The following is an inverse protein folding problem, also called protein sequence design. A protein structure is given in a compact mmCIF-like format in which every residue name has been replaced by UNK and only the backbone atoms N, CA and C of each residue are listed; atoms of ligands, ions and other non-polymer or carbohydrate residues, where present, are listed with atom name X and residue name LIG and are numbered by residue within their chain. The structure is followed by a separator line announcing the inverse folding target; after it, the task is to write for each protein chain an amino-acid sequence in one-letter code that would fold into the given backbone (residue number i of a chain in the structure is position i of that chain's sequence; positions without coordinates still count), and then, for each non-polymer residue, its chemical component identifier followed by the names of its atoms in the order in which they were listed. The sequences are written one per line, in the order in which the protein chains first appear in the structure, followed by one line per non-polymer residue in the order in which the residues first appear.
data_IF_416729093046
#
_entry.id   IF_416729093046
#
_cell.length_a   1.000
_cell.length_b   1.000
_cell.length_c   1.000
_cell.angle_alpha   90.00
_cell.angle_beta   90.00
_cell.angle_gamma   90.00
#
_symmetry.space_group_name_H-M   'P 1'
#
loop_
_entity.id
_entity.type
_entity.pdbx_description
1 polymer ?
#
# COMPACT_ATOMS: atom_id res chain seq x y z
N UNK A 1 4.13 14.69 -29.03
CA UNK A 1 4.23 13.51 -28.41
C UNK A 1 3.51 12.53 -28.56
N UNK A 2 3.86 11.18 -28.44
CA UNK A 2 3.22 10.29 -28.86
C UNK A 2 2.32 9.57 -28.02
N UNK A 3 1.19 8.79 -28.20
CA UNK A 3 0.46 7.80 -27.33
C UNK A 3 0.87 7.24 -26.53
N UNK A 4 1.97 6.74 -26.28
CA UNK A 4 2.81 6.06 -25.46
C UNK A 4 3.44 7.21 -24.60
N UNK A 5 4.07 8.13 -25.00
CA UNK A 5 4.76 8.94 -24.29
C UNK A 5 3.92 9.68 -23.39
N UNK A 6 2.73 10.11 -24.11
CA UNK A 6 1.28 10.61 -23.22
C UNK A 6 1.24 9.31 -21.95
N UNK A 7 0.82 7.77 -22.27
CA UNK A 7 0.64 7.23 -21.04
C UNK A 7 1.66 6.81 -20.68
N UNK A 8 3.17 7.25 -20.56
CA UNK A 8 4.28 7.21 -19.75
C UNK A 8 4.31 8.04 -18.84
N UNK A 9 3.76 9.43 -19.11
CA UNK A 9 3.76 10.77 -18.05
C UNK A 9 2.24 10.76 -17.29
N UNK A 10 1.54 9.49 -17.28
CA UNK A 10 0.21 9.60 -16.84
C UNK A 10 0.26 8.34 -15.77
N UNK A 11 1.37 7.55 -15.35
CA UNK A 11 1.59 6.95 -14.69
C UNK A 11 1.01 7.16 -13.15
N UNK A 12 1.25 8.31 -12.51
CA UNK A 12 0.52 8.23 -11.45
C UNK A 12 -0.50 8.36 -11.19
N UNK A 13 -1.36 8.54 -12.22
CA UNK A 13 -2.92 8.89 -12.53
C UNK A 13 -3.11 7.51 -12.85
N UNK A 14 -2.52 6.21 -13.52
CA UNK A 14 -3.12 5.06 -14.08
C UNK A 14 -3.17 4.30 -12.49
N UNK A 15 -1.82 4.63 -11.40
CA UNK A 15 -1.55 4.22 -10.35
C UNK A 15 -3.09 4.51 -9.33
N UNK A 16 -3.06 5.81 -9.36
CA UNK A 16 -4.41 6.51 -8.51
C UNK A 16 -5.54 5.80 -9.46
N UNK A 17 -6.20 5.19 -10.29
CA UNK A 17 -7.24 4.96 -10.91
C UNK A 17 -6.91 2.76 -10.38
N UNK A 18 -6.06 2.26 -10.00
CA UNK A 18 -5.50 1.21 -10.15
C UNK A 18 -5.62 1.07 -8.14
N UNK A 19 -5.13 2.24 -7.57
CA UNK A 19 -5.81 1.71 -6.19
C UNK A 19 -7.06 2.14 -5.74
N UNK A 20 -7.41 2.86 -6.68
CA UNK A 20 -9.10 3.53 -6.53
C UNK A 20 -10.10 2.14 -6.15
N UNK A 21 -9.92 1.42 -7.54
CA UNK A 21 -10.45 0.27 -8.11
C UNK A 21 -10.43 -0.61 -6.71
N UNK A 22 -9.44 -0.63 -5.77
CA UNK A 22 -9.28 -1.46 -4.83
C UNK A 22 -10.50 -1.59 -3.55
N UNK A 23 -10.88 0.02 -3.65
CA UNK A 23 -12.07 0.13 -2.50
C UNK A 23 -13.37 0.02 -3.05
N UNK A 24 -14.21 -0.76 -1.90
CA UNK A 24 -15.45 -1.32 -1.94
C UNK A 24 -16.58 -0.23 -1.50
N UNK A 25 -17.86 0.34 -2.00
CA UNK A 25 -18.62 1.29 -1.26
C UNK A 25 -18.66 0.31 0.32
N UNK A 26 -18.96 1.96 0.77
CA UNK A 26 -19.07 1.20 2.26
C UNK A 26 -17.47 1.07 3.11
N UNK A 27 -16.74 0.66 2.67
CA UNK A 27 -15.17 0.57 2.91
C UNK A 27 -14.54 1.02 3.96
N UNK A 28 -13.86 0.96 5.08
CA UNK A 28 -13.25 1.82 6.06
C UNK A 28 -11.74 1.41 5.38
N UNK A 29 -11.05 2.67 4.95
CA UNK A 29 -10.09 3.00 4.32
C UNK A 29 -9.27 3.69 5.23
N UNK A 30 -7.85 3.17 5.27
CA UNK A 30 -6.80 3.62 6.10
C UNK A 30 -5.66 4.17 4.93
N UNK A 31 -4.86 5.26 5.15
CA UNK A 31 -3.37 4.96 4.94
C UNK A 31 -2.72 5.93 6.38
N UNK A 32 -1.28 6.20 5.56
CA UNK A 32 -0.54 5.97 6.57
C UNK A 32 0.57 7.95 5.69
N UNK A 33 1.29 8.27 6.67
CA UNK A 33 2.28 9.28 6.79
C UNK A 33 3.31 8.98 4.82
N UNK A 34 3.67 9.95 4.26
CA UNK A 34 4.32 9.93 3.04
C UNK A 34 3.31 8.95 1.86
N UNK A 35 1.99 9.59 2.03
CA UNK A 35 0.89 8.34 1.10
C UNK A 35 -0.17 9.34 -0.06
N UNK A 36 0.69 9.95 -0.76
CA UNK A 36 -0.21 11.32 -1.74
C UNK A 36 -1.19 10.42 -2.60
N UNK A 37 -0.79 9.48 -3.44
CA UNK A 37 -1.61 8.49 -4.26
C UNK A 37 -2.17 7.54 -3.89
N UNK A 38 -2.15 7.18 -2.62
CA UNK A 38 -3.47 6.54 -1.74
C UNK A 38 -4.35 7.93 -1.58
N UNK A 39 -4.11 8.89 -0.70
CA UNK A 39 -4.94 10.09 -0.82
C UNK A 39 -5.74 10.99 -1.71
N UNK A 40 -4.92 10.36 -2.75
CA UNK A 40 -6.06 10.99 -4.45
C UNK A 40 -6.92 9.84 -4.83
N UNK A 41 -6.36 8.31 -4.22
CA UNK A 41 -7.29 6.68 -4.98
C UNK A 41 -8.36 6.95 -4.23
N UNK A 42 -8.09 7.44 -2.32
CA UNK A 42 -9.60 7.55 -1.83
C UNK A 42 -10.79 8.76 -2.58
N UNK A 43 -9.99 9.38 -2.38
CA UNK A 43 -10.86 10.58 -3.03
C UNK A 43 -11.01 10.56 -4.33
N UNK A 44 -10.83 9.96 -5.32
CA UNK A 44 -11.41 9.40 -7.09
C UNK A 44 -12.34 8.26 -6.09
N UNK A 45 -12.17 7.48 -5.29
CA UNK A 45 -12.84 6.32 -5.32
C UNK A 45 -14.17 7.10 -4.87
N UNK A 46 -13.79 7.52 -3.55
CA UNK A 46 -15.56 8.45 -3.00
C UNK A 46 -16.02 9.08 -3.93
N UNK A 47 -15.24 10.15 -4.53
CA UNK A 47 -15.85 11.00 -5.63
C UNK A 47 -16.56 10.09 -6.94
N UNK A 48 -16.30 8.91 -7.20
CA UNK A 48 -16.67 8.06 -8.13
C UNK A 48 -17.96 6.69 -8.11
N UNK A 49 -17.24 5.86 -7.43
CA UNK A 49 -17.75 4.58 -7.35
C UNK A 49 -18.17 3.52 -5.93
N UNK A 50 -17.41 4.79 -4.75
CA UNK A 50 -17.52 3.90 -3.66
C UNK A 50 -18.37 5.46 -2.51
N UNK A 51 -19.10 6.50 -2.75
CA UNK A 51 -19.15 7.70 -2.13
C UNK A 51 -19.44 7.21 -0.82
N UNK A 52 -20.07 5.87 0.21
CA UNK A 52 -20.20 5.72 0.98
C UNK A 52 -18.54 5.12 1.62
N UNK A 53 -17.76 5.04 1.21
CA UNK A 53 -16.47 5.05 2.09
C UNK A 53 -15.69 5.84 2.79
N UNK A 54 -14.97 5.51 4.11
CA UNK A 54 -15.06 6.12 5.00
C UNK A 54 -13.40 6.25 5.18
N UNK A 55 -12.88 7.70 4.79
CA UNK A 55 -11.24 8.25 5.00
C UNK A 55 -11.13 8.25 6.68
N UNK A 56 -10.18 7.35 6.79
CA UNK A 56 -9.09 7.23 7.56
C UNK A 56 -7.52 7.47 7.50
N UNK A 57 -7.45 9.01 7.72
CA UNK A 57 -5.43 9.19 7.46
C UNK A 57 -4.89 9.46 9.21
N UNK A 58 -3.46 9.98 8.55
CA UNK A 58 -2.76 9.50 9.95
C UNK A 58 -2.98 11.17 10.72
N UNK A 59 -3.95 11.97 10.25
CA UNK A 59 -3.94 13.35 11.26
C UNK A 59 -5.43 13.27 12.04
N UNK A 60 -5.72 11.87 12.47
CA UNK A 60 -7.13 12.05 13.47
C UNK A 60 -8.45 12.44 13.02
N UNK A 61 -8.71 12.88 11.80
CA UNK A 61 -9.80 13.48 11.00
C UNK A 61 -10.79 12.16 10.08
N UNK A 62 -11.94 11.87 10.97
CA UNK A 62 -12.71 11.05 10.06
C UNK A 62 -13.58 12.05 8.59
N UNK A 63 -13.19 11.59 7.50
CA UNK A 63 -14.07 11.86 6.64
C UNK A 63 -13.55 13.20 6.40
N UNK A 64 -12.68 13.51 6.29
CA UNK A 64 -12.03 15.49 5.93
C UNK A 64 -12.41 15.88 4.37
N UNK A 65 -12.94 17.08 4.44
CA UNK A 65 -13.20 17.61 3.01
C UNK A 65 -12.07 18.16 2.78
N UNK A 66 -10.67 17.30 2.14
CA UNK A 66 -9.26 17.48 1.24
C UNK A 66 -10.07 18.25 -0.14
N UNK A 67 -9.67 19.51 -0.19
CA UNK A 67 -9.79 20.10 -1.29
C UNK A 67 -8.64 20.86 -2.57
N UNK A 68 -6.99 20.50 -1.72
CA UNK A 68 -6.03 20.47 -2.35
C UNK A 68 -5.34 19.02 -1.54
N UNK A 69 -4.21 18.65 -1.84
CA UNK A 69 -3.19 17.34 -1.45
C UNK A 69 -2.38 18.53 -0.85
N UNK A 70 -1.66 18.41 0.34
CA UNK A 70 -0.85 19.16 0.97
C UNK A 70 0.65 18.04 0.36
N UNK A 71 1.52 19.24 0.94
CA UNK A 71 3.22 18.22 0.93
C UNK A 71 3.27 16.89 1.60
N UNK A 72 2.63 17.19 2.79
CA UNK A 72 2.58 16.02 3.76
C UNK A 72 0.99 15.58 3.93
N UNK A 73 1.61 14.56 3.61
CA UNK A 73 -0.23 13.35 4.47
C UNK A 73 -0.15 13.88 5.88
N UNK A 74 0.48 14.25 6.67
CA UNK A 74 0.88 14.27 7.67
C UNK A 74 0.16 15.88 8.13
N UNK A 75 -0.05 17.15 6.91
CA UNK A 75 -0.32 18.03 7.45
C UNK A 75 -1.51 18.57 7.95
N UNK A 76 -1.65 19.43 9.34
CA UNK A 76 -2.97 19.27 10.33
C UNK A 76 -3.52 20.03 9.41
N UNK A 77 -3.96 20.33 8.47
CA UNK A 77 -4.55 20.64 7.56
C UNK A 77 -5.47 19.50 6.48
N UNK A 78 -5.36 18.46 7.12
CA UNK A 78 -5.99 17.22 5.87
C UNK A 78 -6.98 16.62 6.88
N UNK A 79 -7.19 17.18 7.82
CA UNK A 79 -7.93 17.55 9.02
C UNK A 79 -9.57 18.19 9.06
N UNK A 80 -9.19 18.68 7.80
CA UNK A 80 -10.22 19.94 8.60
C UNK A 80 -11.68 19.81 7.61
N UNK A 81 -12.85 19.57 8.29
CA UNK A 81 -13.97 19.58 8.06
C UNK A 81 -14.31 18.35 8.10
N UNK A 82 -13.43 17.26 9.09
CA UNK A 82 -13.77 16.04 8.80
C UNK A 82 -14.85 16.02 9.98
N UNK A 83 -16.20 14.96 9.55
CA UNK A 83 -17.37 14.06 10.88
C UNK A 83 -16.93 14.36 11.75
N UNK A 84 -15.93 13.94 12.32
CA UNK A 84 -15.43 13.52 13.48
C UNK A 84 -14.00 13.35 13.64
N UNK A 85 -13.64 13.77 15.01
CA UNK A 85 -11.76 13.16 15.60
C UNK A 85 -12.54 12.15 15.48
N UNK A 86 -11.10 11.28 15.43
CA UNK A 86 -10.29 9.76 16.04
C UNK A 86 -9.08 9.40 16.17
N UNK A 87 -9.01 9.19 17.87
CA UNK A 87 -7.23 9.21 17.72
C UNK A 87 -6.72 7.65 17.36
N UNK A 88 -5.50 8.24 16.76
CA UNK A 88 -5.09 7.03 15.74
C UNK A 88 -4.53 5.36 16.17
N UNK A 89 -5.03 5.71 17.85
CA UNK A 89 -4.52 4.24 18.30
C UNK A 89 -6.31 3.57 18.45
N UNK A 90 -7.40 4.62 18.20
CA UNK A 90 -8.59 3.80 17.77
C UNK A 90 -8.66 3.00 16.53
N UNK A 91 -7.79 3.72 15.53
CA UNK A 91 -7.64 2.91 14.00
C UNK A 91 -6.84 1.82 14.70
N UNK A 92 -5.92 1.60 15.09
CA UNK A 92 -5.23 0.57 15.70
C UNK A 92 -6.33 -0.73 16.17
N UNK A 93 -7.38 -0.01 17.08
CA UNK A 93 -8.72 -0.98 17.62
C UNK A 93 -9.45 -1.36 16.75
N UNK A 94 -10.22 -0.52 15.72
CA UNK A 94 -10.66 -1.00 14.01
C UNK A 94 -10.11 -1.81 13.42
N UNK A 95 -9.12 -1.95 13.45
CA UNK A 95 -8.10 -2.52 12.33
C UNK A 95 -7.73 -4.26 13.38
N UNK A 96 -7.66 -4.27 14.93
CA UNK A 96 -7.46 -5.43 16.10
C UNK A 96 -9.17 -5.80 15.84
N UNK A 97 -9.96 -5.36 15.74
CA UNK A 97 -11.61 -5.69 15.20
C UNK A 97 -11.81 -5.84 14.29
N UNK A 98 -11.34 -6.20 13.00
CA UNK A 98 -11.43 -6.19 11.78
C UNK A 98 -12.40 -5.69 11.69
N UNK A 99 -12.40 -4.27 11.41
CA UNK A 99 -13.23 -3.36 11.03
C UNK A 99 -12.89 -2.24 9.74
N UNK A 100 -11.31 -2.32 10.19
CA UNK A 100 -10.95 -1.56 9.16
C UNK A 100 -10.35 -2.56 7.98
N UNK A 101 -11.17 -2.48 6.97
CA UNK A 101 -10.87 -3.39 5.53
C UNK A 101 -10.06 -3.13 4.57
N UNK A 102 -9.66 -2.07 4.05
CA UNK A 102 -8.47 -1.83 3.37
C UNK A 102 -7.20 -0.74 4.09
N UNK A 103 -5.78 -1.28 3.96
CA UNK A 103 -4.94 -0.41 4.24
C UNK A 103 -4.11 0.08 3.02
N UNK A 104 -3.70 1.46 2.91
CA UNK A 104 -2.52 1.29 1.96
C UNK A 104 -1.69 1.69 2.28
N UNK A 105 0.06 1.15 2.00
CA UNK A 105 1.61 1.22 2.70
C UNK A 105 2.41 1.18 1.96
N UNK A 106 3.48 2.05 1.84
CA UNK A 106 4.84 1.19 1.26
C UNK A 106 5.87 0.31 1.08
N UNK A 107 6.41 0.07 0.59
CA UNK A 107 7.82 -0.36 1.35
C UNK A 107 9.08 0.16 0.75
N UNK A 108 10.41 -0.06 1.43
CA UNK A 108 11.08 0.15 1.06
C UNK A 108 12.11 -0.69 -0.09
N UNK A 109 12.17 -1.90 0.58
CA UNK A 109 12.11 -3.48 -0.01
C UNK A 109 10.20 -3.91 0.16
N UNK A 110 9.99 -4.95 -0.60
CA UNK A 110 8.90 -5.33 -0.91
C UNK A 110 9.62 -7.40 -1.10
N UNK A 111 9.08 -8.44 -0.79
CA UNK A 111 9.35 -9.78 -0.99
C UNK A 111 8.54 -10.41 -2.40
N UNK A 112 9.01 -11.36 -2.69
CA UNK A 112 8.27 -12.73 -3.71
C UNK A 112 6.57 -12.69 -2.87
N UNK A 113 6.81 -12.37 -1.62
CA UNK A 113 5.45 -12.54 -0.68
C UNK A 113 4.66 -11.93 -0.41
N UNK A 114 5.27 -10.64 -0.48
CA UNK A 114 4.70 -9.13 -0.35
C UNK A 114 5.32 -8.30 1.08
N UNK A 115 5.88 -9.06 1.86
CA UNK A 115 6.64 -8.88 3.17
C UNK A 115 7.27 -7.97 2.61
N UNK A 116 6.94 -6.60 3.58
CA UNK A 116 7.87 -5.04 3.71
C UNK A 116 8.69 -4.80 4.38
N UNK A 117 9.31 -4.40 4.03
CA UNK A 117 10.95 -3.51 4.60
C UNK A 117 10.87 -2.20 4.63
N UNK A 118 10.87 -1.34 6.34
CA UNK A 118 10.92 0.07 6.35
C UNK A 118 12.14 0.11 7.55
N UNK A 119 12.57 -0.80 7.88
CA UNK A 119 13.55 -0.92 9.05
C UNK A 119 15.09 -0.26 8.99
N UNK A 120 15.58 -1.46 7.94
CA UNK A 120 17.11 -1.53 8.12
C UNK A 120 17.00 -1.87 6.55
N UNK A 121 18.64 -1.47 5.71
CA UNK A 121 19.31 -2.48 4.71
C UNK A 121 20.37 -3.06 5.13
N UNK A 122 20.60 -4.31 5.23
CA UNK A 122 20.89 -4.68 5.48
C UNK A 122 21.43 -6.02 6.73
N UNK A 123 22.21 -5.80 7.88
CA UNK A 123 22.36 -6.26 9.06
C UNK A 123 21.37 -5.44 9.59
N UNK A 124 21.08 -5.95 11.65
CA UNK A 124 20.12 -5.20 11.61
C UNK A 124 20.50 -4.77 12.56
N UNK A 125 21.96 -4.93 13.59
CA UNK A 125 21.99 -4.40 14.80
C UNK A 125 23.68 -3.28 13.88
N UNK A 126 23.99 -3.41 12.67
CA UNK A 126 24.86 -2.67 11.88
C UNK A 126 24.07 -2.46 10.54
N UNK A 127 23.58 -1.49 10.51
CA UNK A 127 22.79 -1.36 9.02
C UNK A 127 23.02 -0.58 8.38
N UNK A 128 23.35 -1.03 7.07
CA UNK A 128 23.55 -0.26 6.14
C UNK A 128 23.26 1.17 5.52
N UNK A 129 21.58 1.09 5.72
CA UNK A 129 20.73 2.15 5.27
C UNK A 129 20.19 2.09 7.16
N UNK A 130 19.91 2.89 7.38
CA UNK A 130 18.53 2.89 8.65
C UNK A 130 17.46 3.93 7.62
N UNK A 131 16.12 3.05 7.74
CA UNK A 131 14.50 3.94 6.80
C UNK A 131 14.11 4.27 7.78
N UNK A 132 12.99 4.51 7.54
CA UNK A 132 12.16 5.43 8.38
C UNK A 132 11.61 4.84 9.93
N UNK A 133 11.38 3.59 9.35
CA UNK A 133 10.88 2.53 11.00
C UNK A 133 9.53 1.94 10.58
N UNK A 134 8.90 1.04 10.64
CA UNK A 134 7.77 0.60 10.60
C UNK A 134 6.65 1.05 10.68
N UNK A 135 6.54 2.20 11.71
CA UNK A 135 5.04 2.81 12.00
C UNK A 135 4.02 1.68 12.18
N UNK A 136 2.59 2.13 11.31
CA UNK A 136 1.29 1.28 11.08
C UNK A 136 1.87 0.41 10.42
N UNK A 137 2.62 0.10 9.66
CA UNK A 137 3.14 -1.24 9.06
C UNK A 137 3.39 -2.81 9.65
N UNK A 138 4.15 -2.38 10.78
CA UNK A 138 4.50 -3.93 11.43
C UNK A 138 2.99 -4.20 12.53
N UNK A 139 1.93 -3.25 12.38
CA UNK A 139 0.62 -3.73 13.38
C UNK A 139 -0.33 -3.83 12.19
N UNK A 140 -0.36 -3.56 11.31
CA UNK A 140 -1.95 -3.17 10.87
C UNK A 140 -1.44 -4.52 9.51
N UNK A 141 -0.41 -4.99 8.88
CA UNK A 141 -0.26 -5.80 8.02
C UNK A 141 -0.86 -7.27 8.38
N UNK A 142 -0.84 -7.57 9.85
CA UNK A 142 -1.07 -8.93 10.04
C UNK A 142 -3.06 -8.85 10.75
N UNK A 143 -3.46 -7.82 10.83
CA UNK A 143 -4.69 -7.34 10.89
C UNK A 143 -6.14 -7.02 9.95
N UNK A 144 -4.81 -6.48 9.25
CA UNK A 144 -6.32 -5.86 8.07
C UNK A 144 -6.43 -6.70 6.58
N UNK A 145 -7.85 -6.62 6.40
CA UNK A 145 -8.20 -7.39 4.94
C UNK A 145 -8.07 -7.36 4.21
N UNK A 146 -7.48 -6.24 3.46
CA UNK A 146 -7.07 -5.79 2.57
C UNK A 146 -6.00 -4.99 2.31
N UNK A 147 -4.63 -5.83 2.08
CA UNK A 147 -3.42 -4.02 2.00
C UNK A 147 -3.34 -4.31 0.52
N UNK A 148 -3.45 -2.96 -0.06
CA UNK A 148 -2.77 -2.55 -1.04
C UNK A 148 -1.51 -2.09 -0.45
N UNK A 149 -0.13 -2.53 -1.20
CA UNK A 149 0.81 -1.98 -1.57
C UNK A 149 1.12 -1.17 -2.23
N UNK A 150 2.05 -0.44 -2.44
CA UNK A 150 2.70 0.27 -3.63
C UNK A 150 3.68 0.91 -3.51
N UNK A 151 4.44 1.04 -4.74
CA UNK A 151 5.82 1.92 -4.62
C UNK A 151 5.61 2.50 -6.34
N UNK A 152 6.41 3.69 -6.07
CA UNK A 152 6.42 4.18 -7.38
C UNK A 152 7.83 4.55 -7.87
N UNK A 153 8.50 3.37 -7.77
CA UNK A 153 9.97 2.84 -8.31
C UNK A 153 9.91 1.54 -7.30
N UNK A 154 9.83 0.50 -9.12
CA UNK A 154 9.99 -0.56 -9.16
C UNK A 154 11.02 -0.69 -9.91
N UNK A 155 11.74 -1.16 -8.91
CA UNK A 155 13.42 -1.71 -9.19
C UNK A 155 14.14 -3.42 -8.33
N UNK A 156 15.12 -3.94 -9.08
CA UNK A 156 15.50 -4.76 -8.32
C UNK A 156 15.66 -4.46 -6.79
N UNK A 157 16.08 -3.38 -6.23
CA UNK A 157 16.56 -2.74 -5.25
C UNK A 157 15.29 -2.95 -4.10
N UNK A 158 14.20 -2.59 -4.58
CA UNK A 158 12.52 -2.51 -4.13
C UNK A 158 12.01 -3.89 -3.78
N UNK A 159 12.14 -4.48 -5.61
CA UNK A 159 11.47 -5.73 -5.59
C UNK A 159 12.48 -7.14 -5.28
N UNK A 160 12.24 -7.24 -4.24
CA UNK A 160 13.70 -8.31 -3.70
C UNK A 160 13.37 -9.77 -3.67
N UNK A 161 14.10 -10.56 -3.52
CA UNK A 161 13.57 -12.02 -3.24
C UNK A 161 13.52 -12.34 -1.93
N UNK A 162 14.24 -11.60 -0.92
CA UNK A 162 13.50 -11.67 -0.01
C UNK A 162 14.08 -10.45 1.01
N UNK A 163 13.21 -9.65 1.43
CA UNK A 163 13.39 -8.64 2.17
C UNK A 163 14.66 -8.97 3.61
N UNK A 164 15.40 -8.01 3.83
CA UNK A 164 16.34 -8.14 4.76
C UNK A 164 15.96 -7.82 6.61
N UNK A 165 15.10 -7.01 6.42
CA UNK A 165 14.32 -7.69 7.59
C UNK A 165 12.72 -6.63 7.67
N UNK A 166 12.13 -8.02 7.69
CA UNK A 166 10.36 -8.30 8.23
C UNK A 166 10.18 -7.17 8.75
N UNK A 167 9.37 -5.96 8.45
CA UNK A 167 8.87 -4.65 8.73
C UNK A 167 7.67 -5.06 8.87
N UNK A 168 6.81 -5.37 8.21
CA UNK A 168 5.57 -6.00 7.40
C UNK A 168 5.50 -7.30 7.02
N UNK A 169 4.52 -8.35 7.55
CA UNK A 169 4.03 -9.64 7.06
C UNK A 169 3.10 -9.86 6.34
N UNK A 170 3.57 -9.83 5.36
CA UNK A 170 2.78 -10.55 4.10
C UNK A 170 2.08 -11.62 4.43
N UNK A 171 2.36 -12.41 3.03
CA UNK A 171 2.49 -14.26 3.11
C UNK A 171 3.48 -15.39 4.18
N UNK A 172 4.46 -13.88 4.69
CA UNK A 172 5.69 -14.62 5.14
C UNK A 172 6.55 -15.18 4.17
N UNK A 173 6.26 -16.98 4.28
CA UNK A 173 6.97 -17.83 3.59
C UNK A 173 6.00 -18.62 2.51
N UNK A 174 4.84 -18.05 2.21
CA UNK A 174 4.12 -18.60 1.23
C UNK A 174 3.29 -19.17 1.78
N UNK A 175 2.32 -20.21 1.29
CA UNK A 175 1.57 -21.05 1.34
C UNK A 175 0.23 -20.82 2.97
N UNK A 176 0.71 -22.11 3.32
CA UNK A 176 -0.08 -21.06 4.91
C UNK A 176 0.67 -20.79 6.16
N UNK A 177 1.54 -20.38 5.68
CA UNK A 177 2.48 -19.85 6.71
C UNK A 177 1.81 -19.00 7.67
N UNK A 178 1.31 -17.62 6.88
CA UNK A 178 0.44 -17.14 7.79
C UNK A 178 -0.42 -17.33 8.85
N UNK A 179 -1.23 -18.71 8.17
CA UNK A 179 -2.15 -19.18 8.70
C UNK A 179 -1.43 -19.85 10.37
N UNK A 180 -0.63 -20.41 9.93
CA UNK A 180 0.00 -21.06 11.03
C UNK A 180 0.41 -20.40 12.24
N UNK A 181 0.64 -18.90 12.15
CA UNK A 181 1.43 -17.98 13.00
C UNK A 181 -0.19 -17.18 13.84
N UNK A 182 -1.01 -18.06 12.97
CA UNK A 182 -2.46 -16.89 13.55
C UNK A 182 -2.60 -15.46 13.07
N UNK A 183 -2.27 -14.99 12.09
CA UNK A 183 -2.61 -13.91 11.70
C UNK A 183 -3.76 -14.07 10.93
N UNK A 184 -4.44 -13.07 10.67
CA UNK A 184 -5.78 -13.09 10.21
C UNK A 184 -5.81 -13.15 8.36
N UNK A 185 -6.64 -13.91 7.87
CA UNK A 185 -6.76 -13.89 6.38
C UNK A 185 -6.73 -12.00 6.10
N UNK A 186 -5.67 -12.36 4.86
CA UNK A 186 -5.74 -10.95 3.89
C UNK A 186 -5.59 -11.27 2.61
N UNK A 187 -6.11 -10.29 1.61
CA UNK A 187 -6.08 -9.88 0.18
C UNK A 187 -4.83 -9.08 0.27
N UNK A 188 -3.51 -9.08 -0.27
CA UNK A 188 -2.32 -8.54 -0.59
C UNK A 188 -2.79 -8.63 -2.19
N UNK A 189 -2.11 -7.23 -2.25
CA UNK A 189 -2.20 -6.26 -3.62
C UNK A 189 -0.73 -5.55 -3.92
N UNK A 190 -0.25 -5.60 -4.81
CA UNK A 190 1.01 -4.47 -4.98
C UNK A 190 0.88 -3.89 -6.60
N UNK A 191 0.55 -2.55 -6.47
CA UNK A 191 1.08 -1.44 -7.34
C UNK A 191 1.93 -0.80 -7.66
N UNK A 192 2.40 -0.51 -8.59
CA UNK A 192 3.74 0.14 -9.13
C UNK A 192 3.83 0.70 -10.14
N UNK A 193 4.57 1.34 -10.43
CA UNK A 193 4.73 2.62 -11.48
C UNK A 193 4.74 1.59 -12.62
N UNK A 194 5.00 0.34 -12.68
CA UNK A 194 5.03 -0.59 -14.02
C UNK A 194 3.85 -1.07 -14.33
N UNK A 195 3.17 -1.57 -13.45
CA UNK A 195 2.15 -2.70 -13.16
C UNK A 195 1.25 -2.89 -11.60
N UNK A 196 0.42 -3.98 -11.95
CA UNK A 196 -0.30 -4.38 -10.73
C UNK A 196 -0.14 -5.74 -10.45
N UNK A 197 0.25 -6.55 -9.73
CA UNK A 197 0.70 -7.84 -8.95
C UNK A 197 -0.35 -8.08 -8.06
N UNK A 198 -1.05 -9.25 -8.33
CA UNK A 198 -1.67 -10.39 -6.91
C UNK A 198 -0.44 -11.36 -6.63
N UNK A 199 -1.02 -11.89 -5.96
CA UNK A 199 -0.55 -13.35 -5.32
C UNK A 199 -1.18 -14.36 -5.84
N UNK A 200 -0.09 -15.50 -5.90
CA UNK A 200 -1.30 -17.18 -6.38
C UNK A 200 -1.71 -17.46 -5.20
N UNK A 201 -2.79 -18.13 -5.49
CA UNK A 201 -3.75 -18.38 -4.54
C UNK A 201 -3.23 -19.32 -2.82
N UNK A 202 -2.53 -20.53 -4.24
CA UNK A 202 -1.67 -21.50 -3.22
C UNK A 202 -0.25 -21.62 -2.82
N UNK A 203 0.40 -21.27 -3.72
CA UNK A 203 1.74 -20.70 -3.20
C UNK A 203 2.11 -19.36 -2.40
N UNK A 204 1.10 -18.21 -2.66
CA UNK A 204 1.69 -17.06 -2.35
C UNK A 204 2.45 -16.21 -3.17
N UNK A 205 3.00 -16.68 -4.01
CA UNK A 205 4.09 -15.88 -4.34
C UNK A 205 3.76 -14.95 -5.34
N UNK A 206 4.17 -13.85 -5.44
CA UNK A 206 3.55 -12.48 -6.20
C UNK A 206 3.69 -13.11 -8.04
N UNK A 207 1.97 -12.39 -8.16
CA UNK A 207 1.55 -12.88 -9.79
C UNK A 207 1.71 -11.36 -10.35
N UNK A 208 1.99 -11.50 -11.74
CA UNK A 208 1.46 -10.02 -12.23
C UNK A 208 0.41 -10.33 -12.99
N UNK A 209 -0.48 -9.48 -12.92
CA UNK A 209 -1.99 -9.43 -13.26
C UNK A 209 -2.23 -8.23 -14.59
N UNK A 210 -1.11 -7.27 -14.37
CA UNK A 210 -1.37 -6.34 -15.59
C UNK A 210 -0.17 -5.27 -15.38
N UNK A 211 0.29 -5.52 -16.72
CA UNK A 211 1.45 -4.11 -17.08
C UNK A 211 0.71 -3.09 -17.32
N UNK A 212 0.95 -1.78 -16.89
CA UNK A 212 0.93 -0.73 -17.85
C UNK A 212 1.09 0.03 -19.00
N UNK A 213 -0.02 0.89 -19.54
CA UNK A 213 0.08 1.53 -20.88
C UNK A 213 1.54 2.20 -21.24
N UNK A 214 2.67 1.87 -21.96
CA UNK A 214 3.91 2.29 -22.04
C UNK A 214 5.24 1.18 -21.66
N UNK A 215 4.44 0.29 -21.06
CA UNK A 215 5.71 -0.87 -20.70
C UNK A 215 5.61 -2.61 -20.91
N UNK A 216 6.04 -3.00 -20.74
CA UNK A 216 6.25 -4.58 -21.36
C UNK A 216 6.82 -5.38 -19.92
N UNK A 217 5.95 -6.87 -20.35
CA UNK A 217 6.37 -7.68 -19.70
C UNK A 217 8.17 -7.88 -18.86
N UNK A 218 8.63 -7.82 -20.13
CA UNK A 218 10.37 -7.49 -20.38
C UNK A 218 10.86 -5.87 -19.46
N UNK A 219 10.24 -5.07 -19.23
CA UNK A 219 10.20 -4.13 -18.32
C UNK A 219 10.43 -4.49 -16.69
N UNK A 220 8.84 -5.17 -16.85
CA UNK A 220 9.16 -5.64 -15.54
C UNK A 220 9.50 -6.79 -14.82
N UNK A 221 10.49 -8.15 -16.18
CA UNK A 221 11.53 -8.77 -15.67
C UNK A 221 12.55 -8.07 -15.20
N UNK A 222 12.94 -7.01 -16.08
CA UNK A 222 14.43 -6.38 -16.06
C UNK A 222 14.36 -5.69 -14.75
N UNK A 223 13.49 -5.54 -14.28
CA UNK A 223 13.60 -4.32 -12.77
C UNK A 223 12.65 -5.16 -11.78
N UNK A 224 12.68 -6.71 -11.67
CA UNK A 224 12.17 -7.54 -10.51
C UNK A 224 13.26 -8.27 -9.86
N UNK A 225 13.92 -8.27 -8.70
CA UNK A 225 14.85 -8.83 -8.36
C UNK A 225 14.98 -10.85 -8.22
N UNK A 226 13.67 -11.05 -8.59
CA UNK A 226 13.42 -12.49 -8.33
C UNK A 226 12.79 -12.82 -9.84
#
# INVERSE_FOLDING_TARGET
MSLEEIKQKMVPEIMIKCMAKEIGDGDIVGHGLASPLPVLAMILAKETHAPNMVYLGAVEGIDPKIKKLKISTGDPEMSKGCVAYMELAEMFDLAQKGKLNLMFLGGAQIDKYGNTNLSVIGDYYKPKVRLPGGAATAFLMPLVEKMILWTVRHSKRTLVEKVDFRTGQGYLEGGDSREKLGLRKTTLRLITNLGVFGFDEKTRIMKLESVHPGFTVEDIKNNTGF
#
